data_IF_016762972938
#
_entry.id   IF_016762972938
#
_cell.length_a   1.000
_cell.length_b   1.000
_cell.length_c   1.000
_cell.angle_alpha   90.00
_cell.angle_beta   90.00
_cell.angle_gamma   90.00
#
_symmetry.space_group_name_H-M   'P 1'
#
loop_
_entity.id
_entity.type
_entity.pdbx_description
1 polymer ?
#
# COMPACT_ATOMS: atom_id res chain seq x y z
N UNK A 1 -14.09 3.56 -7.58
CA UNK A 1 -12.76 2.71 -7.68
C UNK A 1 -13.07 1.95 -6.70
N UNK A 2 -12.71 0.59 -6.65
CA UNK A 2 -12.28 0.04 -5.45
C UNK A 2 -10.73 -0.19 -5.00
N UNK A 3 -10.62 -0.25 -4.11
CA UNK A 3 -9.32 -0.37 -3.30
C UNK A 3 -9.11 -2.37 -3.29
N UNK A 4 -7.79 -2.36 -3.38
CA UNK A 4 -7.53 -3.62 -3.13
C UNK A 4 -7.74 -4.73 -1.83
N UNK A 5 -8.14 -3.50 -0.69
CA UNK A 5 -8.68 -3.86 0.57
C UNK A 5 -10.33 -4.33 0.18
N UNK A 6 -11.04 -3.49 -0.24
CA UNK A 6 -12.74 -3.90 -0.70
C UNK A 6 -12.76 -4.82 -1.50
N UNK A 7 -11.23 -5.18 -2.67
CA UNK A 7 -11.49 -6.53 -3.65
C UNK A 7 -11.43 -8.14 -2.48
N UNK A 8 -10.79 -7.77 -1.72
CA UNK A 8 -10.84 -8.72 -0.64
C UNK A 8 -11.63 -9.05 0.74
N UNK A 9 -12.23 -8.18 0.64
CA UNK A 9 -13.73 -7.81 1.48
C UNK A 9 -13.36 -7.07 2.77
N UNK A 10 -11.99 -6.36 2.84
CA UNK A 10 -11.94 -5.37 4.13
C UNK A 10 -12.17 -4.31 3.56
N UNK A 11 -12.23 -3.09 5.06
CA UNK A 11 -12.55 -1.99 4.53
C UNK A 11 -10.62 -1.41 4.60
N UNK A 12 -10.81 0.17 3.80
CA UNK A 12 -9.87 0.82 3.65
C UNK A 12 -9.63 1.09 5.22
N UNK A 13 -8.54 1.44 4.45
CA UNK A 13 -7.37 1.91 6.33
C UNK A 13 -7.25 3.51 5.95
N UNK A 14 -7.68 4.60 6.41
CA UNK A 14 -6.85 5.90 6.32
C UNK A 14 -5.88 6.58 6.85
N UNK A 15 -4.61 6.09 6.08
CA UNK A 15 -3.45 6.27 6.72
C UNK A 15 -2.98 8.14 7.47
N UNK A 16 -3.84 8.81 6.34
CA UNK A 16 -3.39 9.87 6.43
C UNK A 16 -4.21 10.54 7.46
N UNK A 17 -5.24 10.06 8.18
CA UNK A 17 -6.30 10.06 9.13
C UNK A 17 -5.32 9.78 10.16
N UNK A 18 -5.10 8.72 10.56
CA UNK A 18 -4.31 7.98 11.73
C UNK A 18 -3.62 8.66 11.75
N UNK A 19 -2.35 8.98 10.88
CA UNK A 19 -1.26 9.88 11.40
C UNK A 19 -1.13 11.58 11.28
N UNK A 20 -1.77 11.60 11.51
CA UNK A 20 -2.31 13.10 12.03
C UNK A 20 -3.61 13.21 13.35
N UNK A 21 -3.77 12.17 13.71
CA UNK A 21 -4.46 11.56 15.25
C UNK A 21 -3.53 12.68 16.24
N UNK A 22 -3.76 13.12 17.55
CA UNK A 22 -2.87 13.45 18.16
C UNK A 22 -2.88 12.06 19.48
N UNK A 23 -4.31 11.68 19.64
CA UNK A 23 -4.11 10.52 20.50
C UNK A 23 -4.40 9.19 20.19
N UNK A 24 -3.49 8.67 19.80
CA UNK A 24 -3.29 6.76 19.45
C UNK A 24 -3.39 6.06 20.45
N UNK A 25 -4.41 5.06 20.76
CA UNK A 25 -4.42 4.21 21.52
C UNK A 25 -3.34 2.92 21.35
N UNK A 26 -3.06 2.58 22.43
CA UNK A 26 -2.12 1.56 22.39
C UNK A 26 -2.24 0.26 21.29
N UNK A 27 -3.71 -0.16 21.24
CA UNK A 27 -4.21 -1.30 20.47
C UNK A 27 -4.86 -0.43 19.36
N UNK A 28 -5.11 0.59 18.66
CA UNK A 28 -5.15 1.16 17.59
C UNK A 28 -3.62 1.22 16.82
N UNK A 29 -2.95 1.52 17.97
CA UNK A 29 -1.18 1.60 17.35
C UNK A 29 -1.00 0.15 16.35
N UNK A 30 -0.94 -0.71 17.83
CA UNK A 30 -0.60 -1.97 17.25
C UNK A 30 -1.38 -2.66 16.48
N UNK A 31 -2.43 -2.23 15.87
CA UNK A 31 -3.55 -2.74 14.93
C UNK A 31 -2.88 -1.97 13.44
N UNK A 32 -2.65 -0.86 13.54
CA UNK A 32 -1.80 0.20 12.24
C UNK A 32 -0.36 -0.66 12.29
N UNK A 33 0.18 -1.02 13.30
CA UNK A 33 1.27 -1.80 13.01
C UNK A 33 1.70 -2.68 12.21
N UNK A 34 0.24 -4.08 12.61
CA UNK A 34 0.13 -5.32 11.86
C UNK A 34 0.05 -5.07 10.37
N UNK A 35 -1.47 -3.46 10.37
CA UNK A 35 -1.90 -3.69 9.07
C UNK A 35 -0.61 -2.97 8.14
N UNK A 36 0.18 -1.94 8.89
CA UNK A 36 1.36 -1.89 7.83
C UNK A 36 2.40 -2.80 7.58
N UNK A 37 2.45 -3.83 8.33
CA UNK A 37 3.57 -4.48 8.25
C UNK A 37 2.94 -5.67 7.27
N UNK A 38 1.85 -5.60 7.10
CA UNK A 38 1.22 -6.79 5.56
C UNK A 38 0.70 -6.22 4.78
N UNK A 39 0.27 -4.56 4.73
CA UNK A 39 -0.69 -4.26 3.43
C UNK A 39 -0.23 -2.34 3.61
N UNK A 40 1.15 -2.22 3.26
CA UNK A 40 0.97 -0.51 3.09
C UNK A 40 0.49 -0.01 1.55
N UNK A 41 0.59 -1.21 0.56
CA UNK A 41 0.35 -0.55 -0.44
C UNK A 41 -0.94 -0.38 -0.74
N UNK A 42 -2.21 -0.83 0.11
CA UNK A 42 -3.46 -0.14 0.18
C UNK A 42 -3.48 1.15 0.73
N UNK A 43 -2.41 1.95 1.21
CA UNK A 43 -2.88 3.01 1.47
C UNK A 43 -2.75 3.94 0.66
N UNK A 44 -2.79 4.04 -0.78
CA UNK A 44 -2.75 4.60 -1.81
C UNK A 44 -4.61 5.54 -2.45
N UNK A 45 -5.28 4.53 -1.72
CA UNK A 45 -6.75 4.68 -2.34
C UNK A 45 -7.15 4.40 -3.98
N UNK A 46 -5.93 4.09 -4.62
CA UNK A 46 -5.59 4.41 -5.86
C UNK A 46 -6.22 2.79 -6.26
N UNK A 47 -6.24 2.68 -7.89
CA UNK A 47 -6.64 0.71 -8.23
C UNK A 47 -5.64 0.32 -7.90
N UNK A 48 -4.49 -0.13 -7.04
CA UNK A 48 -4.02 -0.98 -6.82
C UNK A 48 -4.15 -2.50 -6.92
N UNK A 49 -5.25 -3.01 -6.76
CA UNK A 49 -5.56 -4.16 -7.13
C UNK A 49 -4.94 -4.16 -9.00
N UNK A 50 -4.53 -3.37 -9.42
CA UNK A 50 -3.82 -3.48 -10.83
C UNK A 50 -2.47 -3.38 -11.07
N UNK A 51 -1.91 -3.71 -9.54
CA UNK A 51 -0.98 -3.64 -9.47
C UNK A 51 -0.22 -5.15 -9.17
N UNK A 52 1.14 -5.64 -10.01
CA UNK A 52 1.23 -7.23 -10.01
C UNK A 52 1.73 -7.32 -8.30
N UNK A 53 1.69 -8.70 -8.35
CA UNK A 53 1.68 -9.03 -6.84
C UNK A 53 2.43 -10.50 -7.08
N UNK A 54 3.37 -10.62 -5.65
CA UNK A 54 3.36 -11.96 -5.62
C UNK A 54 2.62 -12.82 -5.20
N UNK A 55 2.82 -14.03 -6.23
CA UNK A 55 1.78 -15.53 -5.52
C UNK A 55 2.04 -16.08 -4.47
N UNK A 56 0.74 -16.33 -3.84
CA UNK A 56 0.74 -16.58 -2.44
C UNK A 56 0.91 -17.68 -1.87
N UNK A 57 1.50 -18.61 -2.89
CA UNK A 57 2.20 -19.99 -2.73
C UNK A 57 3.39 -20.28 -2.60
N UNK A 58 4.37 -19.23 -2.68
CA UNK A 58 6.09 -19.60 -2.57
C UNK A 58 5.73 -19.57 -0.84
N UNK A 59 6.50 -20.30 -0.24
CA UNK A 59 6.87 -20.91 0.84
C UNK A 59 7.54 -19.73 1.56
N UNK A 60 7.42 -18.80 1.10
CA UNK A 60 7.84 -17.48 1.81
C UNK A 60 7.28 -16.22 2.43
N UNK A 61 7.94 -15.72 3.32
CA UNK A 61 7.09 -15.20 4.23
C UNK A 61 6.40 -13.39 4.14
N UNK A 62 6.74 -13.69 2.80
CA UNK A 62 6.65 -12.22 1.73
C UNK A 62 5.42 -11.97 0.95
N UNK A 63 4.02 -13.14 1.11
CA UNK A 63 2.90 -13.11 0.46
C UNK A 63 2.44 -11.85 0.23
N UNK A 64 2.02 -11.57 -1.05
CA UNK A 64 1.51 -10.05 -1.69
C UNK A 64 1.78 -9.13 -1.79
N UNK A 65 3.29 -8.68 -1.00
CA UNK A 65 4.44 -7.83 -1.89
C UNK A 65 4.24 -7.31 -3.37
N UNK A 66 4.30 -5.92 -3.47
CA UNK A 66 4.02 -5.69 -5.08
C UNK A 66 5.72 -6.43 -5.66
N UNK A 67 5.54 -6.77 -6.68
CA UNK A 67 6.68 -7.26 -7.65
C UNK A 67 7.74 -6.34 -7.69
N UNK A 68 6.88 -4.85 -7.60
CA UNK A 68 7.90 -3.32 -8.13
C UNK A 68 8.87 -3.51 -6.59
N UNK A 69 10.21 -3.14 -6.72
CA UNK A 69 10.87 -2.92 -5.63
C UNK A 69 11.11 -2.32 -5.40
N UNK A 70 10.77 -1.00 -5.40
CA UNK A 70 10.89 0.73 -5.12
C UNK A 70 9.28 0.70 -4.32
N UNK A 71 8.50 -0.07 -4.53
CA UNK A 71 6.81 0.01 -4.12
C UNK A 71 7.68 -0.94 -2.75
N UNK A 72 7.71 -1.72 -3.04
CA UNK A 72 8.19 -3.15 -2.38
C UNK A 72 8.94 -2.36 -0.54
N UNK A 73 9.91 -1.76 -1.57
CA UNK A 73 11.33 -0.91 -0.16
C UNK A 73 10.33 0.03 0.46
N UNK A 74 9.49 1.03 -0.24
CA UNK A 74 9.22 1.98 0.67
C UNK A 74 7.49 0.86 1.34
N UNK A 75 7.31 0.00 0.92
CA UNK A 75 6.11 -0.84 2.18
C UNK A 75 6.99 -0.50 2.94
N UNK A 76 8.15 -1.60 3.25
CA UNK A 76 8.76 -1.70 4.75
C UNK A 76 9.33 -0.53 5.27
N UNK A 77 10.09 0.72 4.60
CA UNK A 77 10.25 2.18 5.17
C UNK A 77 8.84 2.77 6.25
N UNK A 78 7.92 2.76 5.45
CA UNK A 78 6.37 3.07 6.17
C UNK A 78 6.31 2.18 7.57
N UNK A 79 6.28 0.90 7.48
CA UNK A 79 6.18 0.24 8.25
C UNK A 79 7.16 0.71 9.51
N UNK A 80 8.51 0.70 9.45
CA UNK A 80 9.63 1.08 9.96
C UNK A 80 9.30 2.25 10.89
N UNK A 81 8.83 3.32 10.06
CA UNK A 81 8.74 4.67 10.65
C UNK A 81 7.20 5.02 11.19
N UNK A 82 6.92 3.99 11.00
CA UNK A 82 5.33 3.84 11.67
C UNK A 82 5.84 3.14 13.26
N UNK A 83 6.24 1.92 13.83
CA UNK A 83 6.77 1.45 14.42
C UNK A 83 7.83 2.01 15.35
N UNK A 84 8.68 2.92 14.45
CA UNK A 84 9.69 4.14 15.33
C UNK A 84 8.96 4.86 15.91
N UNK A 85 7.23 5.19 15.51
CA UNK A 85 6.69 6.51 15.91
C UNK A 85 7.15 7.72 15.46
N UNK A 86 7.89 7.76 14.01
CA UNK A 86 8.21 8.85 13.29
C UNK A 86 7.51 9.24 12.33
N UNK A 87 6.36 9.59 12.78
CA UNK A 87 4.80 9.93 11.83
C UNK A 87 5.13 10.73 10.59
N UNK A 88 6.33 11.68 10.85
CA UNK A 88 6.79 12.45 9.68
C UNK A 88 7.25 12.14 8.67
N UNK A 89 8.31 11.23 8.84
CA UNK A 89 8.88 10.13 7.94
C UNK A 89 7.93 9.31 7.65
N UNK A 90 7.05 8.90 8.08
CA UNK A 90 6.25 8.00 7.33
C UNK A 90 4.99 8.25 6.75
N UNK A 91 4.82 9.60 6.91
CA UNK A 91 3.98 10.74 5.93
C UNK A 91 4.90 10.72 4.36
N UNK A 92 6.03 11.17 4.33
CA UNK A 92 6.94 11.54 3.79
C UNK A 92 7.18 9.89 2.65
N UNK A 93 7.25 8.86 3.57
CA UNK A 93 7.32 7.42 2.37
C UNK A 93 5.95 7.44 2.18
N UNK A 94 4.74 7.63 2.67
CA UNK A 94 3.38 7.43 1.82
C UNK A 94 3.30 8.24 1.10
N UNK A 95 3.69 9.44 0.90
CA UNK A 95 3.79 10.26 -0.61
C UNK A 95 4.09 9.51 -1.65
N UNK A 96 5.83 9.07 -1.29
CA UNK A 96 6.58 8.33 -2.56
C UNK A 96 5.62 6.81 -3.06
N UNK A 97 4.99 6.17 -1.91
CA UNK A 97 4.44 4.87 -2.44
C UNK A 97 2.60 5.30 -3.10
N UNK A 98 2.10 6.40 -2.95
CA UNK A 98 1.01 7.04 -3.67
C UNK A 98 1.83 7.98 -5.10
N UNK A 99 2.85 8.19 -5.07
CA UNK A 99 3.35 8.76 -6.32
C UNK A 99 3.54 7.49 -7.27
N UNK A 100 4.60 6.28 -6.65
CA UNK A 100 4.94 5.41 -7.68
C UNK A 100 3.57 4.40 -7.85
N UNK A 101 3.16 4.00 -6.95
CA UNK A 101 1.67 3.48 -7.29
C UNK A 101 0.83 4.09 -8.59
N UNK A 102 0.92 5.25 -8.45
CA UNK A 102 -0.34 6.10 -9.67
C UNK A 102 0.72 5.70 -11.02
N UNK A 103 1.95 5.87 -10.73
CA UNK A 103 3.07 5.93 -11.92
C UNK A 103 2.52 4.60 -12.69
N UNK A 104 2.70 3.56 -11.34
CA UNK A 104 2.74 2.29 -11.99
C UNK A 104 1.39 1.51 -12.78
N UNK A 105 0.45 2.59 -12.16
CA UNK A 105 -1.30 2.19 -13.04
C UNK A 105 -1.41 2.76 -14.34
N UNK A 106 -0.26 4.16 -14.04
CA UNK A 106 -0.70 4.69 -15.57
C UNK A 106 0.70 3.75 -16.48
N UNK A 107 1.52 3.32 -16.91
CA UNK A 107 2.39 2.00 -17.48
C UNK A 107 1.48 1.20 -17.89
N UNK A 108 0.66 0.52 -16.23
CA UNK A 108 -0.14 -0.76 -16.97
C UNK A 108 -0.81 -0.64 -17.65
N UNK A 109 -1.73 0.88 -17.84
CA UNK A 109 -3.00 1.48 -18.72
C UNK A 109 -2.60 1.33 -19.80
N UNK A 110 -1.17 2.15 -20.14
CA UNK A 110 -0.98 2.56 -21.12
C UNK A 110 -0.55 1.14 -22.21
N UNK A 111 0.00 -0.20 -21.18
CA UNK A 111 0.25 -1.24 -21.99
C UNK A 111 -0.83 -2.10 -22.26
N UNK A 112 -2.31 -1.72 -21.96
CA UNK A 112 -3.51 -2.43 -22.42
C UNK A 112 -3.59 -1.93 -23.76
N UNK A 113 -4.00 -3.02 -24.96
CA UNK A 113 -4.54 -2.33 -26.57
C UNK A 113 -5.84 -2.23 -26.32
N UNK A 114 -6.12 -1.16 -26.81
CA UNK A 114 -7.64 -0.78 -26.84
C UNK A 114 -8.18 -1.36 -27.49
N UNK A 115 -9.38 -2.24 -27.13
CA UNK A 115 -10.00 -3.14 -27.53
C UNK A 115 -11.19 -2.03 -28.52
N UNK A 116 -11.20 -1.10 -29.16
CA UNK A 116 -11.62 -0.79 -30.12
C UNK A 116 -11.58 -0.29 -31.72
N UNK A 117 -10.08 -1.03 -31.80
CA UNK A 117 -9.14 -1.34 -32.66
C UNK A 117 -9.31 -2.69 -33.11
N UNK A 118 -10.39 -3.02 -33.50
CA UNK A 118 -10.70 -4.37 -34.36
C UNK A 118 -11.92 -4.16 -35.44
#
# INVERSE_FOLDING_TARGET
>A
MTTYAETQGKKPFDWNEFLSMEDITQDEFKDACYLASEWVTCACGNQCHLIPREYINSNYKHNGRPIDDDLAQFGLDFYWHLKMKRFDKAKIVLELIEQRSAQLIAEIQAQQPNPAAQ
#
